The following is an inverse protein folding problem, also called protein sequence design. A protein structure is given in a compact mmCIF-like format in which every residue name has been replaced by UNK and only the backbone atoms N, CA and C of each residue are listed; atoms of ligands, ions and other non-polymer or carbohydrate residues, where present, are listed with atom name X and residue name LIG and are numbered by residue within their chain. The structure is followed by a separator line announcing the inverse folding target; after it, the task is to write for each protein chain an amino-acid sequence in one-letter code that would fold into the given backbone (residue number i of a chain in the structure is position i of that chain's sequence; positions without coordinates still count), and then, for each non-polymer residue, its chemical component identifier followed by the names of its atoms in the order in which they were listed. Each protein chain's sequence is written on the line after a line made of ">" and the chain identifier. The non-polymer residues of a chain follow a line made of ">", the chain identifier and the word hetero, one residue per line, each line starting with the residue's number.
data_IF_271337913229
#
_entry.id   IF_271337913229
#
_cell.length_a   1.000
_cell.length_b   1.000
_cell.length_c   1.000
_cell.angle_alpha   90.00
_cell.angle_beta   90.00
_cell.angle_gamma   90.00
#
_symmetry.space_group_name_H-M   'P 1'
#
loop_
_entity.id
_entity.type
_entity.pdbx_description
1 polymer ?
#
# COMPACT_ATOMS: atom_id res chain seq x y z
N UNK A 1 12.11 -4.27 -11.88
CA UNK A 1 12.51 -5.80 -11.39
C UNK A 1 11.31 -6.47 -11.25
N UNK A 2 10.42 -5.44 -9.50
CA UNK A 2 8.89 -6.45 -9.78
C UNK A 2 7.97 -6.36 -10.56
N UNK A 3 8.16 -5.86 -11.88
CA UNK A 3 7.15 -5.76 -13.03
C UNK A 3 7.75 -7.09 -13.77
N UNK A 4 8.89 -7.28 -14.03
CA UNK A 4 9.61 -8.24 -14.39
C UNK A 4 9.66 -9.70 -14.43
N UNK A 5 9.31 -9.72 -12.66
CA UNK A 5 8.99 -11.14 -11.41
C UNK A 5 7.58 -11.36 -11.59
N UNK A 6 6.85 -9.83 -11.69
CA UNK A 6 5.37 -10.38 -11.55
C UNK A 6 5.28 -10.95 -13.35
N UNK A 7 5.82 -10.37 -14.22
CA UNK A 7 5.43 -10.73 -15.40
C UNK A 7 6.16 -12.57 -15.87
N UNK A 8 7.51 -12.37 -15.16
CA UNK A 8 7.71 -14.25 -15.18
C UNK A 8 6.56 -15.62 -14.70
N UNK A 9 6.56 -14.60 -13.33
CA UNK A 9 5.59 -15.51 -12.99
C UNK A 9 3.95 -15.72 -13.00
N UNK A 10 3.41 -14.77 -14.07
CA UNK A 10 2.08 -14.78 -14.67
C UNK A 10 1.47 -14.05 -13.74
N UNK A 11 1.63 -13.27 -12.48
CA UNK A 11 0.69 -12.79 -11.31
C UNK A 11 0.51 -11.36 -11.75
N UNK A 12 -0.05 -10.97 -11.30
CA UNK A 12 -0.78 -9.45 -11.17
C UNK A 12 -0.97 -8.28 -10.04
N UNK A 13 -0.82 -7.40 -10.11
CA UNK A 13 -0.78 -6.43 -9.03
C UNK A 13 -2.00 -5.51 -9.22
N UNK A 14 -2.18 -4.81 -7.87
CA UNK A 14 -3.13 -3.73 -7.98
C UNK A 14 -2.37 -2.64 -6.61
N UNK A 15 -2.65 -1.71 -6.45
CA UNK A 15 -2.22 -1.23 -5.14
C UNK A 15 -3.15 0.31 -5.03
N UNK A 16 -3.26 0.37 -3.44
CA UNK A 16 -4.18 1.14 -2.49
C UNK A 16 -3.18 2.34 -1.47
N UNK A 17 -3.15 3.37 -1.99
CA UNK A 17 -2.05 4.29 -1.36
C UNK A 17 -2.79 5.95 -0.82
N UNK A 18 -2.24 6.19 0.40
CA UNK A 18 -2.78 7.40 1.10
C UNK A 18 -1.37 8.27 1.62
N UNK A 19 -0.59 7.86 2.15
CA UNK A 19 0.42 8.69 2.29
C UNK A 19 1.82 8.46 0.84
N UNK A 20 1.89 8.25 0.27
CA UNK A 20 2.77 7.97 -0.85
C UNK A 20 2.02 8.85 -1.91
N UNK A 21 0.68 9.34 -2.64
CA UNK A 21 -0.02 10.01 -2.85
C UNK A 21 0.13 9.85 -4.75
N UNK A 22 -0.15 8.44 -4.72
CA UNK A 22 0.15 7.62 -6.15
C UNK A 22 1.52 7.77 -6.47
N UNK A 23 3.04 7.75 -5.91
CA UNK A 23 4.37 7.40 -6.11
C UNK A 23 4.35 6.13 -6.42
N UNK A 24 3.64 5.47 -5.76
CA UNK A 24 4.22 3.45 -5.96
C UNK A 24 3.54 3.33 -7.48
N UNK A 25 2.31 3.27 -7.91
CA UNK A 25 1.83 3.48 -9.13
C UNK A 25 2.68 4.08 -9.78
N UNK A 26 2.76 5.01 -9.99
CA UNK A 26 3.93 6.08 -10.50
C UNK A 26 5.40 5.07 -10.94
N UNK A 27 6.07 4.91 -9.80
CA UNK A 27 7.02 3.57 -9.96
C UNK A 27 7.01 2.47 -10.65
N UNK A 28 5.40 1.93 -10.37
CA UNK A 28 5.27 0.32 -11.48
C UNK A 28 5.21 0.88 -12.74
N UNK A 29 3.83 2.11 -12.88
CA UNK A 29 4.06 2.72 -14.44
C UNK A 29 5.43 3.07 -15.45
N UNK A 30 5.88 3.67 -14.69
CA UNK A 30 7.24 4.11 -15.05
C UNK A 30 7.89 2.93 -15.51
N UNK A 31 7.77 1.40 -15.76
CA UNK A 31 8.76 0.63 -16.23
C UNK A 31 7.60 -0.43 -17.52
N UNK A 32 8.46 -0.15 -18.69
CA UNK A 32 8.33 -0.80 -19.62
C UNK A 32 7.18 -2.53 -19.45
N UNK A 33 5.94 -2.37 -20.16
CA UNK A 33 5.43 -3.92 -19.87
C UNK A 33 4.32 -3.75 -18.74
N UNK A 34 4.51 -2.88 -17.33
CA UNK A 34 3.87 -2.84 -16.56
C UNK A 34 2.15 -3.12 -16.25
N UNK A 35 1.26 -2.45 -18.10
CA UNK A 35 -0.16 -2.86 -18.11
C UNK A 35 0.23 -4.54 -18.55
N UNK A 36 1.09 -5.49 -18.79
CA UNK A 36 0.19 -7.05 -18.23
C UNK A 36 0.45 -7.01 -16.91
N UNK A 37 0.84 -6.40 -16.10
CA UNK A 37 0.70 -6.90 -14.62
C UNK A 37 0.16 -5.92 -13.62
N UNK A 38 -0.06 -4.75 -13.84
CA UNK A 38 -0.46 -4.00 -12.84
C UNK A 38 -2.05 -3.51 -13.08
N UNK A 39 -2.95 -3.96 -12.36
CA UNK A 39 -4.75 -3.59 -12.60
C UNK A 39 -5.46 -2.23 -12.33
N UNK A 40 -4.26 -1.98 -11.02
CA UNK A 40 -5.64 -0.74 -10.91
C UNK A 40 -4.67 0.11 -9.87
N UNK A 41 -4.95 0.85 -9.18
CA UNK A 41 -4.24 2.03 -8.21
C UNK A 41 -4.91 3.08 -8.24
N UNK A 42 -5.43 2.64 -6.38
CA UNK A 42 -6.41 3.69 -6.15
C UNK A 42 -5.31 4.27 -4.67
N UNK A 43 -6.18 6.03 -4.88
CA UNK A 43 -5.03 7.39 -4.46
C UNK A 43 -6.52 7.60 -3.21
N UNK A 44 -6.44 7.32 -1.97
CA UNK A 44 -7.46 7.42 -0.65
C UNK A 44 -6.82 8.06 0.46
N UNK A 45 -6.47 8.91 0.13
CA UNK A 45 -6.23 10.07 0.75
C UNK A 45 -6.88 10.18 2.23
N UNK A 46 -8.48 10.41 2.17
CA UNK A 46 -8.95 10.36 2.90
C UNK A 46 -10.07 9.41 3.59
N UNK A 47 -10.12 9.30 5.09
CA UNK A 47 -10.95 8.01 5.82
C UNK A 47 -12.22 7.65 4.71
N UNK A 48 -13.36 9.15 4.18
CA UNK A 48 -14.32 8.41 3.36
C UNK A 48 -13.91 7.89 2.15
N UNK A 49 -12.95 8.46 2.13
CA UNK A 49 -12.04 7.25 -0.09
C UNK A 49 -12.03 5.97 0.48
N UNK A 50 -11.66 5.67 0.93
CA UNK A 50 -10.96 4.21 1.94
C UNK A 50 -12.61 3.43 2.07
N UNK A 51 -13.38 4.12 2.69
CA UNK A 51 -14.58 3.31 3.36
C UNK A 51 -15.21 3.49 1.78
N UNK A 52 -15.57 4.58 0.63
CA UNK A 52 -16.38 4.66 -0.11
C UNK A 52 -16.03 3.63 -1.36
N UNK A 53 -14.58 3.42 -1.56
CA UNK A 53 -13.44 2.78 -2.42
C UNK A 53 -13.40 1.53 -2.04
N UNK A 54 -13.04 1.17 -0.92
CA UNK A 54 -12.40 -0.04 -0.50
C UNK A 54 -14.08 -1.11 0.39
N UNK A 55 -15.21 0.18 0.89
CA UNK A 55 -15.47 -0.59 1.64
C UNK A 55 -15.57 -0.92 2.97
N UNK A 56 -14.31 -0.20 3.26
CA UNK A 56 -13.88 -0.10 4.63
C UNK A 56 -14.29 0.49 5.37
N UNK A 57 -15.36 -0.17 6.76
CA UNK A 57 -15.90 0.45 7.99
C UNK A 57 -15.36 1.32 8.37
N UNK A 58 -16.30 2.68 8.49
CA UNK A 58 -15.93 3.79 9.53
C UNK A 58 -15.74 3.89 10.55
N UNK A 59 -15.90 2.53 10.97
CA UNK A 59 -16.01 2.15 12.68
C UNK A 59 -14.86 1.73 12.79
N UNK A 60 -13.79 1.30 12.08
CA UNK A 60 -12.47 0.86 11.89
C UNK A 60 -11.83 1.79 11.91
N UNK A 61 -11.72 2.99 11.27
CA UNK A 61 -10.69 3.55 10.88
C UNK A 61 -11.21 4.92 12.40
N UNK A 62 -11.90 4.95 13.35
CA UNK A 62 -12.31 5.65 14.08
C UNK A 62 -11.98 4.56 15.79
N UNK A 63 -11.98 3.87 15.63
CA UNK A 63 -11.42 2.87 16.56
C UNK A 63 -9.57 2.84 16.57
N UNK A 64 -8.88 2.83 15.56
CA UNK A 64 -7.91 2.47 15.68
C UNK A 64 -7.19 3.60 14.44
N UNK A 65 -7.97 4.50 14.39
CA UNK A 65 -6.95 5.44 13.23
C UNK A 65 -6.73 5.14 12.07
N UNK A 66 -6.31 6.02 11.03
CA UNK A 66 -6.54 5.57 9.30
C UNK A 66 -5.05 5.43 9.51
N UNK A 67 -3.66 5.81 9.81
CA UNK A 67 -2.25 4.98 9.91
C UNK A 67 -2.99 4.06 10.78
N UNK A 68 -3.06 2.44 11.05
CA UNK A 68 -2.80 1.56 11.78
C UNK A 68 -2.41 0.20 10.88
N UNK A 69 -2.43 -1.10 12.27
CA UNK A 69 -1.83 -2.54 10.93
C UNK A 69 -3.60 -2.70 10.81
N UNK A 70 -4.87 -2.48 11.53
CA UNK A 70 -5.68 -2.79 11.25
C UNK A 70 -6.41 -2.42 9.59
N UNK A 71 -6.31 -0.81 9.85
CA UNK A 71 -6.33 -0.35 8.25
C UNK A 71 -5.36 -0.74 7.13
N UNK A 72 -4.30 -1.06 7.25
CA UNK A 72 -3.48 -1.40 6.56
C UNK A 72 -3.98 -2.93 5.94
N UNK A 73 -4.25 -3.31 7.06
CA UNK A 73 -4.52 -5.20 6.68
C UNK A 73 -5.78 -5.05 5.93
N UNK A 74 -6.95 -4.34 6.10
CA UNK A 74 -8.67 -4.36 5.68
C UNK A 74 -8.17 -3.86 4.42
N UNK A 75 -7.26 -2.38 3.71
CA UNK A 75 -6.99 -2.20 2.56
C UNK A 75 -6.24 -2.83 1.50
N UNK A 76 -5.82 -3.92 2.45
CA UNK A 76 -5.30 -4.44 1.13
C UNK A 76 -5.76 -5.72 0.92
N UNK A 77 -6.66 -6.68 1.49
CA UNK A 77 -7.87 -7.26 1.65
C UNK A 77 -8.71 -6.96 0.82
N UNK A 78 -9.24 -6.14 0.92
CA UNK A 78 -10.40 -5.34 0.42
C UNK A 78 -9.83 -5.29 -1.51
N UNK A 79 -8.73 -4.46 -1.33
CA UNK A 79 -8.56 -3.98 -2.77
C UNK A 79 -8.12 -5.48 -3.49
N UNK A 80 -7.57 -6.62 -2.97
CA UNK A 80 -7.34 -7.43 -3.38
C UNK A 80 -9.00 -8.69 -3.87
N UNK A 81 -9.88 -8.17 -2.88
CA UNK A 81 -11.20 -8.96 -2.97
C UNK A 81 -11.84 -7.64 -4.50
N UNK A 82 -11.37 -6.51 -4.48
CA UNK A 82 -12.08 -5.64 -5.69
C UNK A 82 -11.60 -6.00 -6.85
N UNK A 83 -10.06 -5.72 -7.06
CA UNK A 83 -9.03 -6.11 -8.08
C UNK A 83 -8.81 -7.34 -8.70
N UNK A 84 -9.35 -8.74 -7.63
CA UNK A 84 -9.14 -9.77 -8.61
C UNK A 84 -7.81 -9.71 -8.87
N UNK A 85 -6.54 -8.94 -8.32
CA UNK A 85 -5.27 -9.37 -8.44
C UNK A 85 -4.52 -10.50 -7.58
N UNK A 86 -3.35 -10.86 -7.78
CA UNK A 86 -2.50 -11.95 -7.42
C UNK A 86 -2.02 -11.03 -5.90
N UNK A 87 -1.31 -10.30 -6.36
CA UNK A 87 -1.08 -9.18 -4.98
C UNK A 87 -1.81 -7.61 -4.86
N UNK A 88 -2.29 -7.93 -3.64
CA UNK A 88 -2.47 -6.20 -3.59
C UNK A 88 -1.03 -5.50 -2.46
N UNK A 89 -1.57 -4.72 -2.96
CA UNK A 89 -0.05 -3.24 -2.11
C UNK A 89 -0.60 -2.25 -1.24
N UNK A 90 -0.55 -1.89 0.13
CA UNK A 90 -1.15 -0.99 0.08
C UNK A 90 -0.53 0.24 1.01
N UNK A 91 -0.53 1.60 1.01
CA UNK A 91 0.45 2.22 1.99
C UNK A 91 -0.62 3.08 3.23
N UNK A 92 -0.66 3.42 4.71
CA UNK A 92 -0.93 4.61 5.05
C UNK A 92 -0.27 4.86 6.05
N UNK A 93 0.00 6.13 6.36
CA UNK A 93 0.92 6.92 6.91
C UNK A 93 0.70 8.30 7.37
N UNK A 94 2.15 8.96 8.04
CA UNK A 94 2.36 10.10 8.63
C UNK A 94 3.40 11.04 8.04
N UNK A 95 3.67 11.30 6.93
CA UNK A 95 4.11 12.14 6.17
C UNK A 95 5.12 13.09 6.74
N UNK A 96 3.95 13.87 7.65
CA UNK A 96 4.69 15.15 8.40
C UNK A 96 4.61 16.44 7.20
N UNK A 97 4.58 17.62 7.25
CA UNK A 97 5.91 18.09 8.71
C UNK A 97 4.62 18.05 10.07
N UNK A 98 2.84 18.14 9.82
CA UNK A 98 2.64 17.75 11.14
C UNK A 98 1.59 16.43 11.36
N UNK A 99 1.72 15.95 12.06
CA UNK A 99 0.31 14.63 12.92
C UNK A 99 -1.04 14.65 12.10
N UNK A 100 -1.19 15.86 12.41
CA UNK A 100 -3.29 16.27 12.25
C UNK A 100 -3.57 15.44 13.64
N UNK A 101 -4.40 14.90 13.25
CA UNK A 101 -4.91 14.00 14.11
C UNK A 101 -4.54 12.70 15.11
N UNK A 102 -3.09 12.44 14.31
CA UNK A 102 -2.81 10.77 14.74
C UNK A 102 -1.77 11.22 15.59
N UNK A 103 -1.79 9.81 16.84
CA UNK A 103 -1.19 10.09 18.06
C UNK A 103 0.58 9.61 17.47
N UNK A 104 0.35 8.80 16.55
CA UNK A 104 1.60 8.28 15.91
C UNK A 104 3.01 9.30 15.40
N UNK A 105 4.02 8.92 15.40
CA UNK A 105 5.63 9.85 15.05
C UNK A 105 5.08 9.82 13.21
N UNK A 106 5.88 10.92 13.57
CA UNK A 106 6.19 11.86 11.90
C UNK A 106 6.85 10.53 12.02
N UNK A 107 7.06 9.99 10.14
CA UNK A 107 7.57 9.10 9.49
C UNK A 107 6.69 7.57 9.63
N UNK A 108 5.57 7.59 10.39
CA UNK A 108 5.40 6.31 10.50
C UNK A 108 4.75 6.03 9.43
N UNK A 109 4.98 4.37 8.68
CA UNK A 109 3.92 4.07 7.75
C UNK A 109 4.17 2.63 8.01
N UNK A 110 2.40 2.05 7.69
CA UNK A 110 2.04 0.95 7.73
C UNK A 110 2.30 0.30 6.28
N UNK A 111 2.61 -0.83 6.20
CA UNK A 111 2.45 -1.27 4.48
C UNK A 111 1.81 -2.57 4.56
N UNK A 112 0.52 -3.14 3.91
CA UNK A 112 0.02 -3.87 3.83
C UNK A 112 0.26 -5.03 2.55
N UNK A 113 0.83 -6.20 2.59
CA UNK A 113 0.37 -6.99 1.19
C UNK A 113 -0.06 -8.24 1.41
N UNK A 114 -1.60 -8.24 0.61
CA UNK A 114 -2.52 -9.21 0.64
C UNK A 114 -2.15 -10.09 -1.22
N UNK A 115 -2.60 -11.63 -0.29
CA UNK A 115 -2.25 -12.74 -1.63
C UNK A 115 -3.21 -13.14 -1.31
N UNK A 116 -4.21 -14.50 -1.73
CA UNK A 116 -5.05 -15.36 -2.13
C UNK A 116 -4.44 -16.60 -1.24
N UNK A 117 -2.95 -16.61 -1.83
CA UNK A 117 -2.00 -17.98 -1.13
C UNK A 117 -1.83 -18.01 0.13
N UNK A 118 -1.53 -16.73 0.57
CA UNK A 118 -1.38 -16.81 1.70
C UNK A 118 -1.90 -15.41 3.07
N UNK A 119 -2.21 -15.81 4.26
CA UNK A 119 -2.53 -14.60 5.18
C UNK A 119 -1.46 -12.97 5.13
N UNK A 120 -2.54 -12.37 4.90
CA UNK A 120 -2.16 -10.74 4.81
C UNK A 120 -1.03 -10.76 5.45
N UNK A 121 0.76 -9.71 5.21
CA UNK A 121 1.02 -9.41 5.82
C UNK A 121 1.35 -7.64 6.30
N UNK A 122 1.78 -7.12 7.27
CA UNK A 122 1.53 -5.75 7.47
C UNK A 122 2.79 -5.55 7.97
N UNK A 123 3.60 -4.51 7.58
CA UNK A 123 4.56 -3.94 7.83
C UNK A 123 4.84 -3.08 8.32
N UNK A 124 5.26 -2.24 9.50
CA UNK A 124 5.41 -1.27 10.02
C UNK A 124 7.28 -0.37 9.88
N UNK A 125 6.57 1.00 9.67
CA UNK A 125 8.27 1.68 9.12
C UNK A 125 8.29 2.80 9.70
N UNK A 126 9.48 3.77 10.60
CA UNK A 126 9.45 5.00 10.77
C UNK A 126 10.68 5.50 9.87
N UNK A 127 10.40 6.51 9.31
CA UNK A 127 11.22 7.34 8.55
C UNK A 127 11.26 8.76 8.66
N UNK A 128 11.38 9.20 9.91
CA UNK A 128 11.72 10.52 10.15
C UNK A 128 12.67 11.87 9.47
N UNK A 129 11.89 11.42 8.27
CA UNK A 129 12.62 12.35 7.43
C UNK A 129 11.51 13.29 6.31
N UNK A 130 12.01 14.29 5.75
CA UNK A 130 11.11 15.16 4.81
C UNK A 130 9.85 14.71 4.16
N UNK A 131 9.02 15.27 4.09
CA UNK A 131 7.95 14.83 3.48
C UNK A 131 8.02 14.02 1.71
N UNK A 132 9.00 14.19 1.03
CA UNK A 132 9.39 13.72 -0.28
C UNK A 132 9.87 12.97 0.42
N UNK A 133 11.19 12.98 1.08
CA UNK A 133 12.05 11.30 1.36
C UNK A 133 11.54 10.13 1.85
N UNK A 134 10.21 10.79 3.07
CA UNK A 134 9.58 9.64 3.28
C UNK A 134 8.67 8.94 2.44
N UNK A 135 7.80 9.88 1.62
CA UNK A 135 7.21 8.84 0.39
C UNK A 135 8.12 8.28 -0.74
N UNK A 136 9.25 8.37 -1.21
CA UNK A 136 10.59 7.75 -1.39
C UNK A 136 10.55 6.19 -0.64
N UNK A 137 10.93 6.65 0.40
CA UNK A 137 11.39 5.24 1.61
C UNK A 137 10.33 4.43 1.30
N UNK A 138 9.18 5.32 2.17
CA UNK A 138 7.99 4.21 1.94
C UNK A 138 7.23 3.58 0.51
N UNK A 139 7.45 4.31 -0.83
CA UNK A 139 7.13 2.95 -1.96
C UNK A 139 8.78 1.99 -2.20
N UNK A 140 9.85 2.53 -2.08
CA UNK A 140 10.95 1.54 -1.56
C UNK A 140 10.57 0.30 -0.85
N UNK A 141 10.62 0.53 0.24
CA UNK A 141 10.04 -0.46 1.60
C UNK A 141 8.78 -1.59 0.53
N UNK A 142 7.67 -0.74 0.24
CA UNK A 142 6.58 -1.43 -0.22
C UNK A 142 6.83 -2.86 -1.73
N UNK A 143 7.74 -2.03 -2.29
CA UNK A 143 8.62 -2.41 -3.53
C UNK A 143 8.96 -3.86 -3.19
N UNK A 144 10.06 -3.71 -2.03
CA UNK A 144 10.89 -4.38 -1.46
C UNK A 144 10.33 -5.39 -0.66
N UNK A 145 9.18 -5.11 0.11
CA UNK A 145 8.27 -6.14 0.24
C UNK A 145 7.76 -7.17 -0.57
N UNK A 146 7.14 -6.52 -1.53
CA UNK A 146 6.34 -7.07 -2.94
C UNK A 146 7.88 -7.97 -3.44
N UNK A 147 8.67 -7.39 -3.55
CA UNK A 147 9.95 -8.26 -4.10
C UNK A 147 10.56 -9.64 -3.52
N UNK A 148 10.39 -8.97 -2.27
CA UNK A 148 11.02 -10.59 -1.56
C UNK A 148 9.45 -11.83 -1.41
N UNK A 149 8.72 -11.45 -1.50
CA UNK A 149 7.70 -12.11 -1.97
C UNK A 149 7.47 -12.87 -2.83
N UNK A 150 7.35 -12.49 -3.92
CA UNK A 150 7.90 -12.82 -5.62
C UNK A 150 9.28 -13.99 -5.62
N UNK A 151 10.02 -13.77 -4.91
CA UNK A 151 11.59 -14.38 -4.78
C UNK A 151 10.94 -16.02 -3.64
N UNK A 152 10.16 -15.53 -2.53
CA UNK A 152 9.82 -17.33 -2.08
C UNK A 152 8.68 -17.46 -2.46
N UNK A 153 8.19 -17.54 -3.60
CA UNK A 153 6.61 -17.87 -4.22
C UNK A 153 7.01 -18.87 -6.02
#
# INVERSE_FOLDING_TARGET
>A
MVVECLRRAKRTLATAESCTGGLLANRITNVEGCSRVFLEGFILYSDKAKSDRLHLPESTIRSCGAVSKEVATEMAERLLNLSGAHYALCTTGVAGPTRGTQQLSIGTVFIGLASPQVPTQVYRGLFPESRETFKQLAVDAALGILYRRLLDA
#
